data_IF_229716877140
#
_entry.id   IF_229716877140
#
_cell.length_a   1.000
_cell.length_b   1.000
_cell.length_c   1.000
_cell.angle_alpha   90.00
_cell.angle_beta   90.00
_cell.angle_gamma   90.00
#
_symmetry.space_group_name_H-M   'P 1'
#
loop_
_entity.id
_entity.type
_entity.pdbx_description
1 polymer ?
#
# COMPACT_ATOMS: atom_id res chain seq x y z
N UNK A 1 30.90 -10.38 15.91
CA UNK A 1 29.84 -9.31 15.73
C UNK A 1 29.22 -9.69 13.99
N UNK A 2 28.23 -9.88 14.16
CA UNK A 2 27.18 -10.77 12.97
C UNK A 2 26.97 -8.94 12.28
N UNK A 3 27.96 -8.65 11.23
CA UNK A 3 27.36 -7.50 10.31
C UNK A 3 25.57 -8.09 9.91
N UNK A 4 25.04 -7.80 10.57
CA UNK A 4 23.57 -7.30 9.95
C UNK A 4 23.34 -7.26 8.18
N UNK A 5 22.84 -8.01 7.43
CA UNK A 5 23.39 -8.50 6.04
C UNK A 5 21.81 -7.51 5.50
N UNK A 6 21.07 -7.11 6.29
CA UNK A 6 19.73 -6.75 5.81
C UNK A 6 20.21 -5.31 5.51
N UNK A 7 19.78 -4.56 4.56
CA UNK A 7 19.83 -3.19 3.99
C UNK A 7 18.68 -2.22 4.10
N UNK A 8 19.07 -1.41 5.35
CA UNK A 8 17.65 -0.34 5.56
C UNK A 8 18.18 0.46 5.37
N UNK A 9 17.07 1.75 4.52
CA UNK A 9 17.17 2.86 4.29
C UNK A 9 15.99 3.52 4.91
N UNK A 10 15.83 4.85 6.02
CA UNK A 10 14.77 5.69 6.31
C UNK A 10 14.90 6.58 5.60
N UNK A 11 13.44 7.49 4.79
CA UNK A 11 13.89 8.72 4.50
C UNK A 11 12.42 8.98 4.66
N UNK A 12 12.00 10.39 5.72
CA UNK A 12 11.34 10.62 5.89
C UNK A 12 10.95 12.01 4.33
N UNK A 13 9.28 12.32 4.84
CA UNK A 13 8.94 13.30 4.39
C UNK A 13 9.22 14.72 4.23
N UNK A 14 9.48 14.92 5.41
CA UNK A 14 10.26 16.32 6.10
C UNK A 14 11.30 15.98 6.72
N UNK A 15 12.26 16.56 6.50
CA UNK A 15 13.71 16.46 7.36
C UNK A 15 13.12 17.24 8.64
N UNK A 16 12.23 17.86 8.61
CA UNK A 16 11.66 18.92 9.90
C UNK A 16 10.27 18.97 9.92
N UNK A 17 9.83 19.24 11.18
CA UNK A 17 8.49 19.12 11.83
C UNK A 17 8.27 20.50 12.10
N UNK A 18 7.14 20.78 13.10
CA UNK A 18 6.48 21.69 13.89
C UNK A 18 7.24 21.55 15.21
N UNK A 19 7.39 22.69 15.86
CA UNK A 19 7.74 22.08 16.99
C UNK A 19 6.44 21.77 18.11
N UNK A 20 5.37 22.15 16.86
CA UNK A 20 3.58 22.07 18.14
C UNK A 20 3.23 20.73 17.90
N UNK A 21 4.11 19.85 17.13
CA UNK A 21 3.90 18.78 16.92
C UNK A 21 3.21 18.63 15.70
N UNK A 22 3.07 17.79 14.61
CA UNK A 22 2.07 16.97 13.31
C UNK A 22 1.23 15.84 13.67
N UNK A 23 0.14 16.00 13.26
CA UNK A 23 -0.62 15.25 13.11
C UNK A 23 -0.47 13.73 12.22
N UNK A 24 0.39 13.92 11.02
CA UNK A 24 0.65 13.26 9.33
C UNK A 24 2.34 13.69 9.38
N UNK A 25 3.15 12.60 9.37
CA UNK A 25 4.53 12.77 8.70
C UNK A 25 4.39 11.36 8.64
N UNK A 26 5.32 11.46 7.41
CA UNK A 26 5.36 9.56 6.25
C UNK A 26 6.84 9.55 6.44
N UNK A 27 7.32 8.39 6.73
CA UNK A 27 8.29 7.62 6.46
C UNK A 27 8.50 6.71 5.29
N UNK A 28 9.63 6.56 4.64
CA UNK A 28 9.71 5.85 3.82
C UNK A 28 10.82 5.05 3.90
N UNK A 29 10.55 3.69 4.24
CA UNK A 29 11.48 2.47 4.67
C UNK A 29 11.77 1.62 3.51
N UNK A 30 12.74 1.78 3.32
CA UNK A 30 13.06 0.52 2.06
C UNK A 30 14.35 -0.47 3.15
N UNK A 31 13.86 -1.72 2.11
CA UNK A 31 14.69 -3.15 2.95
C UNK A 31 14.82 -3.62 1.77
N UNK A 32 16.26 -4.29 1.91
CA UNK A 32 16.44 -5.85 0.91
C UNK A 32 18.01 -6.45 1.64
N UNK A 33 18.22 -7.74 0.72
CA UNK A 33 19.50 -8.27 1.27
C UNK A 33 20.44 -8.53 -0.11
N UNK A 34 21.91 -7.74 0.33
CA UNK A 34 22.83 -8.57 -0.76
C UNK A 34 23.03 -7.44 -1.74
N UNK A 35 23.63 -6.90 -2.66
CA UNK A 35 23.39 -6.23 -4.11
C UNK A 35 22.48 -6.68 -5.13
N UNK A 36 21.83 -5.34 -5.37
CA UNK A 36 21.19 -5.82 -7.05
C UNK A 36 21.56 -6.50 -7.78
N UNK A 37 21.60 -7.82 -8.04
CA UNK A 37 22.37 -8.27 -9.15
C UNK A 37 21.56 -8.58 -10.21
N UNK A 38 21.74 -7.97 -11.57
CA UNK A 38 20.55 -8.83 -12.66
C UNK A 38 21.07 -10.13 -12.91
N UNK A 39 20.38 -10.76 -12.43
CA UNK A 39 21.23 -12.17 -12.97
C UNK A 39 20.08 -12.14 -14.38
N UNK A 40 21.17 -13.07 -15.18
CA UNK A 40 20.58 -13.93 -16.44
C UNK A 40 20.34 -15.46 -16.19
N UNK A 41 19.01 -16.07 -16.12
CA UNK A 41 18.63 -16.87 -15.62
C UNK A 41 16.86 -17.07 -14.57
N UNK A 42 16.20 -18.09 -14.83
CA UNK A 42 15.26 -18.39 -14.41
C UNK A 42 14.69 -18.80 -12.84
N UNK A 43 16.29 -19.01 -12.27
CA UNK A 43 16.08 -19.66 -10.93
C UNK A 43 15.87 -18.64 -9.68
N UNK A 44 14.98 -19.37 -9.40
CA UNK A 44 14.37 -18.33 -7.69
C UNK A 44 15.24 -18.28 -6.51
N UNK A 45 16.43 -17.06 -6.39
CA UNK A 45 16.73 -17.36 -5.46
C UNK A 45 16.08 -17.72 -4.17
N UNK A 46 17.19 -18.90 -3.51
CA UNK A 46 16.92 -19.45 -2.01
C UNK A 46 16.81 -18.03 -1.14
N UNK A 47 15.78 -17.91 0.00
CA UNK A 47 15.01 -17.02 0.68
C UNK A 47 16.56 -16.76 1.82
N UNK A 48 16.83 -15.77 1.92
CA UNK A 48 18.22 -15.35 3.10
C UNK A 48 17.37 -15.68 4.33
N UNK A 49 16.09 -15.16 4.55
CA UNK A 49 14.98 -15.29 5.70
C UNK A 49 13.84 -15.11 5.40
N UNK A 50 12.92 -15.60 6.47
CA UNK A 50 11.30 -15.64 6.00
C UNK A 50 10.84 -15.00 6.81
N UNK A 51 9.71 -14.21 6.59
CA UNK A 51 9.11 -13.16 7.39
C UNK A 51 9.21 -12.49 8.09
N UNK A 52 9.78 -11.47 7.57
CA UNK A 52 10.77 -10.13 8.51
C UNK A 52 9.87 -9.50 8.81
N UNK A 53 9.78 -8.91 9.71
CA UNK A 53 8.82 -8.29 10.49
C UNK A 53 9.92 -7.02 11.14
N UNK A 54 9.05 -6.32 10.86
CA UNK A 54 9.62 -4.71 11.36
C UNK A 54 8.49 -4.80 12.87
N UNK A 55 8.95 -4.24 14.05
CA UNK A 55 8.32 -4.12 15.18
C UNK A 55 8.78 -2.69 15.24
N UNK A 56 7.60 -1.81 15.88
CA UNK A 56 7.88 -0.32 15.80
C UNK A 56 7.34 -0.22 17.89
N UNK A 57 7.92 0.10 18.28
CA UNK A 57 8.46 0.48 20.08
C UNK A 57 8.10 2.54 20.08
N UNK A 58 6.88 2.81 19.79
CA UNK A 58 6.73 4.35 19.91
C UNK A 58 7.52 5.14 21.44
N UNK A 59 8.05 6.61 20.81
CA UNK A 59 7.85 6.92 22.46
C UNK A 59 6.69 7.67 22.66
N UNK A 60 6.89 8.06 23.84
CA UNK A 60 5.52 9.00 24.31
C UNK A 60 4.72 10.14 23.35
N UNK A 61 3.58 9.41 23.39
CA UNK A 61 2.62 9.97 22.77
C UNK A 61 2.93 9.92 20.76
N UNK A 62 3.59 9.47 20.38
CA UNK A 62 3.84 8.78 19.09
C UNK A 62 2.52 7.75 18.77
N UNK A 63 2.46 7.72 17.85
CA UNK A 63 0.92 6.61 17.14
C UNK A 63 1.33 6.63 15.99
N UNK A 64 1.41 5.08 14.93
CA UNK A 64 1.66 4.69 14.01
C UNK A 64 0.22 4.69 13.51
N UNK A 65 -0.07 5.75 12.59
CA UNK A 65 -1.30 5.67 11.89
C UNK A 65 -1.76 4.79 11.01
N UNK A 66 -0.91 4.80 9.84
CA UNK A 66 -1.22 3.64 8.99
C UNK A 66 0.01 2.85 8.39
N UNK A 67 0.29 2.08 7.71
CA UNK A 67 1.11 2.03 6.98
C UNK A 67 1.09 1.05 5.37
N UNK A 68 1.68 1.59 4.15
CA UNK A 68 1.17 1.30 2.77
C UNK A 68 2.17 0.52 2.12
N UNK A 69 1.92 0.03 0.89
CA UNK A 69 2.70 -1.12 0.55
C UNK A 69 2.63 -2.59 1.33
N UNK A 70 2.42 -3.00 2.52
CA UNK A 70 2.57 -3.82 3.62
C UNK A 70 1.81 -4.06 4.30
N UNK A 71 1.53 -5.28 5.16
CA UNK A 71 0.51 -5.36 6.00
C UNK A 71 0.86 -5.56 7.56
N UNK A 72 -0.24 -4.64 8.29
CA UNK A 72 0.33 -4.44 9.63
C UNK A 72 -0.63 -5.42 10.23
N UNK A 73 0.16 -6.11 11.28
CA UNK A 73 -0.07 -6.94 12.53
C UNK A 73 -0.25 -6.29 13.58
N UNK A 74 -1.08 -6.63 14.95
CA UNK A 74 -1.26 -6.78 15.76
C UNK A 74 -1.51 -7.65 16.56
N UNK A 75 0.10 -7.62 18.09
CA UNK A 75 0.03 -8.63 18.86
C UNK A 75 -0.14 -8.14 20.81
N UNK A 76 -1.19 -8.03 21.25
CA UNK A 76 -1.46 -8.00 22.39
C UNK A 76 -0.46 -9.12 23.08
N UNK A 77 -0.38 -8.30 24.25
CA UNK A 77 0.57 -9.18 25.64
C UNK A 77 0.88 -8.12 26.57
N UNK A 78 0.49 -8.90 27.84
CA UNK A 78 0.86 -8.19 29.37
C UNK A 78 1.69 -7.30 29.43
N UNK A 79 2.68 -6.84 28.40
CA UNK A 79 3.47 -6.36 28.66
C UNK A 79 2.99 -4.48 27.77
N UNK A 80 1.85 -4.82 26.99
CA UNK A 80 1.45 -4.05 26.28
C UNK A 80 1.13 -4.46 24.61
N UNK A 81 0.60 -3.68 24.36
CA UNK A 81 0.10 -3.82 22.90
C UNK A 81 1.10 -3.94 21.79
N UNK A 82 1.85 -4.80 20.85
CA UNK A 82 2.90 -4.57 19.77
C UNK A 82 2.33 -4.32 18.53
N UNK A 83 2.22 -3.30 17.56
CA UNK A 83 2.25 -3.12 16.45
C UNK A 83 3.60 -3.77 15.64
N UNK A 84 3.52 -4.56 14.50
CA UNK A 84 4.29 -5.15 13.66
C UNK A 84 4.10 -5.18 12.50
N UNK A 85 4.87 -4.88 11.49
CA UNK A 85 5.06 -4.80 9.72
C UNK A 85 5.37 -5.57 9.59
N UNK A 86 4.34 -6.62 8.37
CA UNK A 86 4.83 -7.93 7.85
C UNK A 86 5.57 -7.39 6.25
N UNK A 87 6.41 -7.50 7.11
CA UNK A 87 7.91 -7.44 5.30
C UNK A 87 7.84 -8.05 4.26
N UNK A 88 7.28 -9.42 5.10
CA UNK A 88 7.26 -10.61 4.06
C UNK A 88 8.82 -11.27 3.71
N UNK A 89 9.17 -12.36 2.85
CA UNK A 89 10.34 -13.21 2.49
C UNK A 89 11.64 -12.20 1.88
N UNK A 90 12.75 -12.44 2.82
CA UNK A 90 13.79 -11.70 1.99
C UNK A 90 14.70 -12.57 1.25
N UNK A 91 14.94 -12.19 0.21
CA UNK A 91 15.60 -12.57 -1.13
C UNK A 91 16.54 -11.48 -1.48
N UNK A 92 18.27 -12.33 -2.28
CA UNK A 92 19.07 -11.70 -2.52
C UNK A 92 18.98 -11.03 -3.54
N UNK A 93 19.28 -9.35 -3.66
CA UNK A 93 19.24 -8.24 -4.73
C UNK A 93 17.61 -8.31 -4.89
N UNK A 94 16.83 -8.49 -4.06
CA UNK A 94 15.33 -7.90 -4.14
C UNK A 94 15.41 -7.02 -2.63
N UNK A 95 14.75 -5.49 -3.29
CA UNK A 95 14.64 -4.50 -2.30
C UNK A 95 12.79 -4.65 -2.64
N UNK A 96 12.84 -4.32 -1.14
CA UNK A 96 11.04 -3.61 -0.82
C UNK A 96 11.06 -2.37 -0.28
N UNK A 97 9.44 -1.80 -0.59
CA UNK A 97 9.35 -0.66 0.14
C UNK A 97 8.41 -0.29 0.96
N UNK A 98 8.08 0.52 1.96
CA UNK A 98 6.34 0.99 2.53
C UNK A 98 6.76 2.36 3.33
N UNK A 99 5.67 2.97 3.02
CA UNK A 99 5.08 4.08 4.22
C UNK A 99 4.70 3.86 5.04
N UNK A 100 5.25 4.40 6.47
CA UNK A 100 4.87 4.41 7.98
C UNK A 100 4.55 5.80 7.76
N UNK A 101 3.08 6.30 8.38
CA UNK A 101 2.33 7.31 8.66
C UNK A 101 2.72 7.51 10.48
N UNK A 102 2.92 8.48 10.73
CA UNK A 102 2.54 9.02 12.11
C UNK A 102 2.34 10.07 12.80
N UNK A 103 1.52 10.00 14.00
CA UNK A 103 1.29 11.12 14.78
C UNK A 103 2.35 11.70 15.44
N UNK A 104 2.82 12.37 15.64
CA UNK A 104 3.98 13.09 16.52
C UNK A 104 3.73 14.05 17.27
N UNK A 105 3.67 14.53 18.45
CA UNK A 105 3.25 14.82 19.55
C UNK A 105 4.02 16.64 19.90
N UNK A 106 4.02 17.74 20.52
CA UNK A 106 4.80 18.60 20.26
C UNK A 106 6.22 18.32 21.30
N UNK A 107 7.30 18.80 20.49
CA UNK A 107 8.54 18.58 21.37
C UNK A 107 9.34 20.21 21.23
N UNK A 108 10.51 20.37 21.99
CA UNK A 108 11.15 21.50 22.02
C UNK A 108 11.61 21.12 20.85
N UNK A 109 12.17 22.43 19.84
CA UNK A 109 12.83 22.40 18.87
C UNK A 109 14.10 21.60 18.88
N UNK A 110 14.83 21.00 18.11
CA UNK A 110 15.87 20.25 18.41
C UNK A 110 15.36 18.39 17.90
N UNK A 111 16.60 18.08 17.76
CA UNK A 111 16.34 16.20 16.91
C UNK A 111 16.06 15.58 18.17
N UNK A 112 15.07 14.79 17.84
CA UNK A 112 14.30 14.10 19.09
C UNK A 112 13.72 12.54 18.48
N UNK A 113 14.19 11.53 19.52
CA UNK A 113 13.56 10.33 18.96
C UNK A 113 11.69 10.27 19.01
N UNK A 114 11.24 9.61 17.99
CA UNK A 114 10.31 9.27 17.82
C UNK A 114 9.98 7.89 17.83
N UNK A 115 11.03 6.47 17.75
CA UNK A 115 10.80 5.21 18.52
C UNK A 115 12.10 4.22 18.31
N UNK A 116 12.08 3.36 18.62
CA UNK A 116 12.88 2.00 18.20
C UNK A 116 12.03 1.22 17.17
N UNK A 117 12.37 0.91 16.22
CA UNK A 117 12.47 -0.17 15.10
C UNK A 117 12.99 -1.69 15.59
N UNK A 118 12.59 -2.42 15.57
CA UNK A 118 13.19 -3.99 15.61
C UNK A 118 13.09 -4.87 14.54
N UNK A 119 13.86 -5.09 13.79
CA UNK A 119 13.79 -6.28 12.27
C UNK A 119 14.35 -7.18 13.15
N UNK A 120 12.89 -8.17 12.48
CA UNK A 120 13.49 -9.88 12.93
C UNK A 120 12.80 -10.43 11.63
N UNK A 121 13.59 -11.84 12.08
CA UNK A 121 13.16 -12.77 10.65
C UNK A 121 13.12 -13.89 11.63
N UNK A 122 12.38 -14.98 10.91
CA UNK A 122 12.77 -16.53 10.97
C UNK A 122 13.98 -17.23 9.81
N UNK A 123 14.31 -18.21 10.02
CA UNK A 123 15.32 -18.84 9.16
C UNK A 123 14.51 -19.68 8.66
N UNK A 124 14.40 -20.24 7.18
CA UNK A 124 13.48 -21.15 6.48
C UNK A 124 13.73 -22.70 6.96
N UNK A 125 14.17 -22.64 7.77
CA UNK A 125 14.48 -23.74 8.78
C UNK A 125 13.90 -24.25 10.27
N UNK A 126 14.01 -22.94 10.76
CA UNK A 126 14.14 -22.84 12.05
C UNK A 126 12.60 -22.35 12.49
N UNK A 127 11.72 -22.38 13.37
CA UNK A 127 10.52 -21.58 13.78
C UNK A 127 10.56 -20.18 14.42
N UNK A 128 11.61 -20.33 15.22
CA UNK A 128 11.94 -19.43 16.74
C UNK A 128 12.54 -18.02 15.67
N UNK A 129 12.31 -16.97 15.65
CA UNK A 129 12.27 -16.01 15.11
C UNK A 129 13.90 -14.94 15.98
N UNK A 130 14.05 -14.66 14.97
CA UNK A 130 15.45 -13.85 15.56
C UNK A 130 15.92 -12.82 14.95
N UNK A 131 15.91 -11.76 16.24
CA UNK A 131 16.35 -10.29 16.05
C UNK A 131 17.79 -10.22 15.15
N UNK A 132 17.74 -9.15 14.68
CA UNK A 132 18.54 -8.91 13.57
C UNK A 132 19.46 -7.65 13.55
N UNK A 133 18.46 -6.52 13.80
CA UNK A 133 18.94 -4.93 13.89
C UNK A 133 17.67 -4.48 14.35
N UNK A 134 18.20 -3.15 15.24
CA UNK A 134 17.61 -2.45 16.00
C UNK A 134 18.30 -0.71 15.53
N UNK A 135 17.18 -0.12 15.09
CA UNK A 135 17.42 1.52 15.44
C UNK A 135 16.26 2.32 15.92
N UNK A 136 16.99 3.31 15.69
CA UNK A 136 16.43 4.65 16.48
C UNK A 136 16.19 5.13 15.61
N UNK A 137 14.52 5.80 15.67
CA UNK A 137 14.29 7.12 14.67
C UNK A 137 14.07 8.53 15.09
N UNK A 138 14.61 9.13 14.74
CA UNK A 138 14.65 10.44 15.01
C UNK A 138 14.16 11.55 13.26
N UNK A 139 13.59 12.58 14.38
CA UNK A 139 13.41 13.65 13.68
C UNK A 139 13.71 15.01 13.62
N UNK A 140 13.97 15.83 13.42
CA UNK A 140 14.14 17.29 13.79
C UNK A 140 12.74 18.44 14.07
N UNK A 141 12.65 18.99 14.97
CA UNK A 141 11.12 19.80 15.49
C UNK A 141 11.97 21.05 15.02
N UNK A 142 11.04 22.24 14.72
CA UNK A 142 11.61 23.41 14.49
C UNK A 142 10.41 24.18 14.44
N UNK A 143 10.68 25.71 14.95
CA UNK A 143 9.72 26.97 14.67
C UNK A 143 9.79 27.29 13.20
N UNK A 144 10.91 27.31 13.00
CA UNK A 144 11.60 27.72 11.70
C UNK A 144 10.87 27.93 10.47
N UNK A 145 9.76 28.75 9.95
CA UNK A 145 9.29 28.44 9.14
C UNK A 145 9.63 28.18 8.03
N UNK A 146 10.91 28.70 7.03
CA UNK A 146 11.91 28.34 6.17
C UNK A 146 11.94 27.09 6.13
N UNK A 147 12.30 25.90 7.36
CA UNK A 147 12.28 24.73 7.14
C UNK A 147 11.10 24.16 6.90
N UNK A 148 10.08 24.73 7.53
CA UNK A 148 8.76 24.20 7.32
C UNK A 148 8.39 24.52 5.97
N UNK A 149 8.82 25.03 5.12
CA UNK A 149 8.18 25.27 4.05
C UNK A 149 9.05 24.85 2.73
N UNK A 150 10.15 23.77 3.30
CA UNK A 150 11.05 23.01 2.42
C UNK A 150 9.35 22.14 2.01
N UNK A 151 9.46 22.19 0.18
CA UNK A 151 8.95 20.66 -0.04
C UNK A 151 9.42 19.42 0.47
N UNK A 152 8.43 18.23 0.46
CA UNK A 152 8.48 17.33 0.47
C UNK A 152 9.55 16.36 0.01
N UNK A 153 9.84 15.29 0.41
CA UNK A 153 11.01 14.67 -0.07
C UNK A 153 10.29 13.85 -1.69
N UNK A 154 10.84 14.06 -2.98
CA UNK A 154 10.16 13.72 -4.33
C UNK A 154 10.34 12.41 -4.17
N UNK A 155 10.93 11.58 -3.58
CA UNK A 155 11.12 9.61 -3.54
C UNK A 155 10.07 9.60 -2.75
N UNK A 156 9.25 10.41 -1.39
CA UNK A 156 8.53 9.85 -0.92
C UNK A 156 7.22 10.17 -1.53
N UNK A 157 7.07 11.54 -1.55
CA UNK A 157 5.42 12.06 -2.33
C UNK A 157 5.37 11.09 -3.59
N UNK A 158 6.71 10.21 -4.09
CA UNK A 158 6.23 9.45 -5.42
C UNK A 158 5.40 8.06 -4.77
N UNK A 159 6.08 7.94 -4.24
CA UNK A 159 5.84 6.67 -3.32
C UNK A 159 4.27 6.27 -2.91
N UNK A 160 4.24 7.25 -2.26
CA UNK A 160 2.63 7.66 -1.68
C UNK A 160 1.48 7.62 -2.89
N UNK A 161 1.74 8.60 -3.64
CA UNK A 161 1.27 8.78 -5.02
C UNK A 161 0.65 7.69 -5.44
N UNK A 162 1.84 6.86 -6.09
CA UNK A 162 1.70 5.25 -6.60
C UNK A 162 1.35 4.68 -5.81
N UNK A 163 1.17 4.53 -4.56
CA UNK A 163 0.42 3.26 -3.65
C UNK A 163 -0.84 3.55 -3.95
N UNK A 164 -1.51 4.99 -3.96
CA UNK A 164 -3.21 5.72 -3.67
C UNK A 164 -3.73 4.90 -4.97
N UNK A 165 -3.11 4.42 -6.26
CA UNK A 165 -3.86 3.32 -7.27
C UNK A 165 -4.49 2.56 -6.57
N UNK A 166 -4.06 2.02 -5.50
CA UNK A 166 -4.56 0.54 -5.28
C UNK A 166 -5.98 0.40 -4.69
N UNK A 167 -6.22 1.19 -3.60
CA UNK A 167 -7.53 1.99 -3.39
C UNK A 167 -8.44 2.50 -3.88
N UNK A 168 -7.62 3.41 -5.00
CA UNK A 168 -8.44 3.67 -6.20
C UNK A 168 -8.88 2.33 -7.18
N UNK A 169 -8.33 1.48 -8.11
CA UNK A 169 -8.55 0.59 -8.68
C UNK A 169 -9.47 -0.42 -7.33
N UNK A 170 -9.80 -0.10 -6.70
CA UNK A 170 -10.55 -1.54 -5.09
C UNK A 170 -11.93 -0.76 -5.52
N UNK A 171 -11.85 0.78 -4.97
CA UNK A 171 -13.07 1.42 -5.64
C UNK A 171 -13.88 1.39 -7.00
N UNK A 172 -12.90 1.33 -7.91
CA UNK A 172 -13.42 1.15 -8.91
C UNK A 172 -14.13 -0.33 -9.64
N UNK A 173 -13.42 -1.21 -9.17
CA UNK A 173 -14.08 -2.41 -9.04
C UNK A 173 -15.37 -2.60 -8.45
N UNK A 174 -15.62 -2.16 -6.87
CA UNK A 174 -16.93 -2.07 -6.30
C UNK A 174 -18.11 -1.20 -7.30
N UNK A 175 -17.95 0.07 -7.68
CA UNK A 175 -18.72 0.16 -8.86
C UNK A 175 -18.84 -0.71 -10.11
N UNK A 176 -17.84 -1.35 -10.82
CA UNK A 176 -18.07 -2.31 -11.98
C UNK A 176 -19.01 -3.27 -11.16
N UNK A 177 -18.69 -3.71 -10.24
CA UNK A 177 -19.51 -5.09 -9.95
C UNK A 177 -21.30 -5.06 -9.23
N UNK A 178 -21.41 -3.55 -8.78
CA UNK A 178 -22.20 -2.52 -8.80
C UNK A 178 -23.48 -2.62 -9.95
N UNK A 179 -22.92 -2.58 -11.15
CA UNK A 179 -23.86 -1.88 -12.60
C UNK A 179 -22.93 -0.75 -12.46
N UNK A 180 -22.29 0.53 -11.53
CA UNK A 180 -21.95 1.57 -12.16
C UNK A 180 -21.12 1.72 -12.82
N UNK A 181 -20.86 1.16 -14.64
CA UNK A 181 -19.68 1.11 -14.84
C UNK A 181 -19.22 2.36 -15.13
N UNK A 182 -19.61 3.29 -16.08
CA UNK A 182 -19.53 4.69 -15.96
C UNK A 182 -18.94 5.44 -15.07
N UNK A 183 -19.31 5.31 -13.93
CA UNK A 183 -18.29 5.80 -12.84
C UNK A 183 -17.22 5.23 -12.50
N UNK A 184 -17.12 3.74 -12.27
CA UNK A 184 -16.01 2.80 -12.38
C UNK A 184 -15.02 2.97 -13.00
N UNK A 185 -15.71 3.45 -14.71
CA UNK A 185 -14.53 3.80 -15.69
C UNK A 185 -13.86 5.57 -15.64
N UNK A 186 -14.90 6.43 -15.30
CA UNK A 186 -14.35 7.78 -14.39
C UNK A 186 -13.26 7.48 -13.69
N UNK A 187 -13.33 7.35 -12.64
CA UNK A 187 -12.58 7.24 -11.55
C UNK A 187 -11.55 6.73 -12.09
N UNK A 188 -10.98 5.61 -12.87
CA UNK A 188 -10.13 4.73 -13.42
C UNK A 188 -9.17 6.01 -14.41
N UNK A 189 -9.46 6.11 -15.17
CA UNK A 189 -9.34 7.63 -16.18
C UNK A 189 -8.89 8.77 -15.63
N UNK A 190 -9.56 9.23 -14.01
CA UNK A 190 -8.73 10.30 -13.78
C UNK A 190 -8.07 10.17 -13.36
N UNK A 191 -7.88 8.82 -12.57
CA UNK A 191 -6.41 7.91 -11.89
C UNK A 191 -5.13 8.51 -12.81
N UNK A 192 -5.55 7.58 -14.39
CA UNK A 192 -4.55 7.51 -15.42
C UNK A 192 -4.55 8.94 -15.67
N UNK A 193 -4.76 9.74 -15.83
CA UNK A 193 -4.91 11.25 -16.55
C UNK A 193 -3.73 11.95 -15.67
N UNK A 194 -3.91 11.95 -14.32
CA UNK A 194 -3.56 12.56 -13.24
C UNK A 194 -1.31 11.96 -13.07
N UNK A 195 -1.51 10.71 -13.29
CA UNK A 195 0.51 10.33 -13.02
C UNK A 195 0.52 10.79 -14.42
N UNK A 196 -0.37 10.34 -15.81
CA UNK A 196 0.49 11.10 -17.42
C UNK A 196 0.69 12.10 -16.74
N UNK A 197 0.07 13.44 -16.26
CA UNK A 197 0.37 14.53 -16.43
C UNK A 197 1.94 14.54 -15.54
N UNK A 198 1.84 14.00 -14.44
CA UNK A 198 3.06 13.41 -13.50
C UNK A 198 4.30 13.23 -14.16
N UNK A 199 4.13 12.16 -14.95
CA UNK A 199 5.17 11.69 -15.90
C UNK A 199 5.47 12.58 -17.20
N UNK A 200 5.06 13.47 -17.55
CA UNK A 200 5.16 14.55 -18.39
C UNK A 200 5.99 15.60 -17.94
N UNK A 201 5.69 15.58 -16.41
CA UNK A 201 6.06 17.22 -15.99
C UNK A 201 7.42 16.59 -15.24
N UNK A 202 7.91 15.00 -15.08
CA UNK A 202 9.07 14.95 -14.08
C UNK A 202 9.99 13.72 -15.21
N UNK A 203 9.30 13.38 -16.40
CA UNK A 203 10.02 12.52 -17.28
C UNK A 203 10.33 10.52 -16.15
N UNK A 204 9.53 11.00 -15.39
CA UNK A 204 9.40 9.48 -14.34
C UNK A 204 8.40 8.43 -15.43
N UNK A 205 9.12 7.55 -16.06
CA UNK A 205 8.55 6.64 -16.81
C UNK A 205 7.78 5.63 -15.20
N UNK A 206 7.95 5.42 -14.30
CA UNK A 206 7.19 4.55 -12.93
C UNK A 206 5.47 5.20 -12.87
N UNK A 207 5.43 6.55 -13.40
CA UNK A 207 3.80 6.90 -13.43
C UNK A 207 3.54 6.62 -14.79
N UNK A 208 4.09 6.33 -15.74
CA UNK A 208 3.76 6.29 -17.01
C UNK A 208 2.85 4.93 -17.27
N UNK A 209 4.21 4.06 -16.55
CA UNK A 209 4.05 2.39 -16.62
C UNK A 209 2.57 2.23 -15.60
N UNK A 210 2.53 2.94 -14.39
CA UNK A 210 1.19 2.74 -13.71
C UNK A 210 -0.12 3.09 -14.45
N UNK A 211 -0.11 4.25 -14.99
CA UNK A 211 -0.97 5.14 -15.69
C UNK A 211 -1.52 3.98 -17.29
N UNK A 212 -0.56 3.54 -17.75
CA UNK A 212 -0.78 2.54 -19.07
C UNK A 212 -1.76 1.28 -18.30
N UNK A 213 -1.38 1.03 -16.87
CA UNK A 213 -2.11 -0.52 -16.46
C UNK A 213 -3.02 -0.37 -15.89
N UNK A 214 -3.37 1.23 -15.96
CA UNK A 214 -4.52 1.47 -15.07
C UNK A 214 -5.81 1.79 -16.05
N UNK A 215 -5.30 2.20 -17.43
CA UNK A 215 -5.99 1.91 -18.38
C UNK A 215 -6.30 0.96 -19.03
N UNK A 216 -5.14 0.13 -19.39
CA UNK A 216 -5.24 -1.13 -19.26
C UNK A 216 -6.53 -2.38 -19.12
N UNK A 217 -6.24 -2.09 -17.57
CA UNK A 217 -7.71 -2.59 -16.30
C UNK A 217 -9.19 -2.26 -16.78
N UNK A 218 -9.31 -0.82 -16.68
CA UNK A 218 -10.32 0.14 -17.34
C UNK A 218 -11.14 -0.44 -18.81
N UNK A 219 -10.42 -0.67 -19.42
CA UNK A 219 -10.42 -1.55 -21.11
C UNK A 219 -10.81 -2.77 -20.77
N UNK A 220 -10.26 -3.44 -20.15
CA UNK A 220 -10.61 -5.12 -19.91
C UNK A 220 -12.34 -4.79 -18.85
N UNK A 221 -12.36 -3.82 -17.76
CA UNK A 221 -13.08 -4.41 -17.17
C UNK A 221 -15.16 -3.74 -17.64
N UNK A 222 -14.49 -2.60 -18.75
CA UNK A 222 -15.63 -2.37 -19.56
C UNK A 222 -15.94 -3.38 -20.11
N UNK A 223 -15.20 -3.87 -21.05
CA UNK A 223 -15.39 -5.02 -21.52
C UNK A 223 -16.12 -5.88 -21.57
N UNK A 224 -15.86 -6.77 -19.79
CA UNK A 224 -16.46 -7.29 -19.29
C UNK A 224 -17.58 -7.38 -18.42
N UNK A 225 -17.44 -6.24 -18.03
CA UNK A 225 -19.14 -5.95 -17.67
C UNK A 225 -20.01 -5.20 -18.17
N UNK A 226 -19.68 -4.64 -19.01
CA UNK A 226 -20.96 -3.74 -19.94
C UNK A 226 -21.04 -5.15 -21.18
N UNK A 227 -20.26 -5.94 -21.74
CA UNK A 227 -21.16 -7.00 -22.96
C UNK A 227 -21.10 -8.02 -21.67
N UNK A 228 -21.55 -8.01 -20.39
CA UNK A 228 -22.14 -9.13 -19.48
C UNK A 228 -23.49 -8.71 -19.34
N UNK A 229 -23.58 -7.25 -19.35
CA UNK A 229 -24.84 -6.66 -19.54
C UNK A 229 -25.89 -6.64 -20.17
N UNK A 230 -25.15 -6.50 -21.58
CA UNK A 230 -26.03 -6.47 -22.59
C UNK A 230 -26.44 -7.85 -23.20
N UNK A 231 -25.44 -9.14 -22.55
CA UNK A 231 -26.03 -10.21 -22.85
C UNK A 231 -27.25 -10.75 -21.66
N UNK A 232 -26.70 -10.04 -21.05
CA UNK A 232 -28.09 -10.34 -19.96
C UNK A 232 -29.50 -10.28 -20.05
N UNK A 233 -29.21 -8.91 -20.81
CA UNK A 233 -30.62 -8.06 -21.13
C UNK A 233 -31.13 -8.72 -22.19
N UNK A 234 -30.08 -8.82 -23.38
CA UNK A 234 -30.57 -10.04 -24.38
C UNK A 234 -31.14 -11.01 -24.28
N UNK A 235 -30.86 -12.03 -22.89
CA UNK A 235 -31.12 -13.46 -22.42
C UNK A 235 -33.03 -12.77 -21.75
N UNK A 236 -33.03 -11.77 -21.25
CA UNK A 236 -33.95 -11.44 -20.50
C UNK A 236 -35.20 -11.02 -21.56
N UNK A 237 -34.73 -10.72 -22.49
CA UNK A 237 -35.52 -10.12 -23.78
C UNK A 237 -36.33 -11.31 -24.90
N UNK A 238 -35.13 -11.79 -24.88
CA UNK A 238 -35.69 -12.77 -25.49
C UNK A 238 -36.15 -14.52 -25.26
N UNK A 239 -36.81 -14.49 -24.01
CA UNK A 239 -38.00 -14.61 -23.18
C UNK A 239 -38.95 -14.39 -24.14
N UNK A 240 -39.35 -14.45 -25.23
CA UNK A 240 -40.61 -14.15 -25.60
C UNK A 240 -41.97 -15.25 -25.00
N UNK A 241 -42.39 -14.65 -23.88
CA UNK A 241 -43.63 -15.16 -23.05
C UNK A 241 -44.64 -15.50 -24.34
N UNK A 242 -44.80 -16.47 -25.06
CA UNK A 242 -45.96 -16.33 -26.32
C UNK A 242 -47.39 -16.67 -24.96
N UNK A 243 -47.63 -15.67 -25.00
CA UNK A 243 -49.45 -15.34 -24.69
C UNK A 243 -50.51 -16.36 -25.56
N UNK A 244 -50.14 -17.48 -24.84
CA UNK A 244 -50.82 -18.62 -25.51
C UNK A 244 -50.19 -20.04 -24.03
N UNK A 245 -51.41 -20.53 -23.60
CA UNK A 245 -51.06 -21.63 -22.78
C UNK A 245 -51.13 -21.25 -21.27
N UNK A 246 -51.81 -20.31 -20.70
CA UNK A 246 -52.51 -19.90 -19.29
C UNK A 246 -53.70 -20.94 -19.87
N UNK A 247 -54.01 -21.71 -19.11
CA UNK A 247 -55.12 -22.76 -18.64
C UNK A 247 -55.20 -22.27 -17.31
N UNK A 248 -56.38 -21.53 -16.95
CA UNK A 248 -56.49 -21.80 -15.58
C UNK A 248 -57.33 -22.51 -14.97
N UNK A 249 -56.77 -23.76 -14.11
CA UNK A 249 -57.97 -24.65 -13.12
C UNK A 249 -58.04 -24.13 -11.94
N UNK A 250 -58.55 -23.08 -11.39
CA UNK A 250 -59.08 -23.18 -9.82
C UNK A 250 -58.86 -24.57 -9.71
N UNK A 251 -58.53 -25.33 -8.39
CA UNK A 251 -58.67 -25.76 -7.23
C UNK A 251 -58.03 -26.20 -5.80
N UNK A 252 -58.33 -25.21 -4.70
CA UNK A 252 -58.08 -25.93 -3.54
C UNK A 252 -56.86 -26.19 -2.81
N UNK A 253 -56.67 -24.94 -2.13
CA UNK A 253 -56.61 -25.62 -0.56
C UNK A 253 -55.15 -24.79 0.28
N UNK A 254 -55.15 -24.12 1.18
CA UNK A 254 -53.95 -23.88 2.20
C UNK A 254 -53.58 -25.37 2.85
N UNK A 255 -52.23 -25.58 2.97
CA UNK A 255 -51.84 -25.81 4.43
C UNK A 255 -50.34 -25.26 4.48
#
# INVERSE_FOLDING_TARGET
>A
MVKSMLNVTCTWDKESISANGSKQVNLLIEWGYGAIRKRKGNLIPKAAGCDLQLQFIPENGVSLLKAEGVRLGFKRSENGDSMFVHCGDVRRGKYRQAILTFSIPAHSSGRHTIGMVEWSWRKPSQEKRTLIRTDQLYIHFTHHLGLLSIPSNPKVEKYIKLNETSPIVKKALRMYEKGEYERGAFILTRQADELLILAARSDDMDYLQEAELILAIRNKWSGTFVSFTAYSSKVIFNKAISVGDVHFTENDILR
#
